data_IF_410302883720
#
_entry.id   IF_410302883720
#
_cell.length_a   1.000
_cell.length_b   1.000
_cell.length_c   1.000
_cell.angle_alpha   90.00
_cell.angle_beta   90.00
_cell.angle_gamma   90.00
#
_symmetry.space_group_name_H-M   'P 1'
#
loop_
_entity.id
_entity.type
_entity.pdbx_description
1 polymer ?
#
# COMPACT_ATOMS: atom_id res chain seq x y z
N UNK A 1 23.11 78.31 -21.46
CA UNK A 1 21.91 77.18 -21.44
C UNK A 1 22.57 76.09 -21.55
N UNK A 2 21.88 75.23 -19.81
CA UNK A 2 22.12 73.92 -19.40
C UNK A 2 21.03 73.28 -19.60
N UNK A 3 20.75 71.71 -20.24
CA UNK A 3 19.70 71.29 -20.38
C UNK A 3 19.89 69.99 -19.05
N UNK A 4 18.70 70.11 -18.51
CA UNK A 4 19.13 68.79 -17.90
C UNK A 4 18.36 68.03 -17.96
N UNK A 5 18.58 66.45 -18.26
CA UNK A 5 17.86 65.52 -18.69
C UNK A 5 17.43 64.66 -17.19
N UNK A 6 16.02 64.79 -17.29
CA UNK A 6 15.77 63.89 -16.28
C UNK A 6 15.44 62.50 -16.38
N UNK A 7 15.55 61.74 -15.80
CA UNK A 7 15.58 60.26 -16.22
C UNK A 7 14.98 59.95 -15.22
N UNK A 8 13.71 59.36 -15.95
CA UNK A 8 12.27 58.63 -14.93
C UNK A 8 12.81 56.77 -14.84
N UNK A 9 12.90 56.53 -14.20
CA UNK A 9 13.35 55.46 -13.61
C UNK A 9 12.05 54.37 -13.61
N UNK A 10 11.43 53.64 -14.80
CA UNK A 10 10.60 52.76 -14.34
C UNK A 10 10.94 51.46 -13.70
N UNK A 11 10.49 51.49 -12.19
CA UNK A 11 10.38 50.11 -11.43
C UNK A 11 9.52 49.25 -11.56
N UNK A 12 9.83 48.85 -12.94
CA UNK A 12 8.69 46.84 -12.69
C UNK A 12 8.99 46.05 -11.41
N UNK A 13 7.50 46.49 -10.55
CA UNK A 13 7.23 45.14 -10.07
C UNK A 13 6.76 44.19 -10.23
N UNK A 14 7.82 43.07 -10.17
CA UNK A 14 7.16 42.10 -10.56
C UNK A 14 6.66 41.04 -9.09
N UNK A 15 5.45 40.99 -9.34
CA UNK A 15 4.46 40.16 -8.43
C UNK A 15 4.72 39.14 -8.38
N UNK A 16 5.57 38.23 -7.74
CA UNK A 16 5.95 36.82 -7.18
C UNK A 16 4.20 36.20 -6.81
N UNK A 17 3.92 35.94 -7.51
CA UNK A 17 2.04 35.00 -6.94
C UNK A 17 3.06 33.32 -7.09
N UNK A 18 3.15 33.03 -5.51
CA UNK A 18 3.48 32.13 -4.99
C UNK A 18 2.14 30.91 -4.96
N UNK A 19 2.16 30.57 -6.11
CA UNK A 19 1.47 29.69 -6.10
C UNK A 19 1.27 28.36 -4.78
N UNK A 20 0.55 28.43 -3.62
CA UNK A 20 0.41 27.06 -2.45
C UNK A 20 -0.18 26.18 -3.46
N UNK A 21 1.13 25.51 -3.80
CA UNK A 21 0.88 24.19 -3.82
C UNK A 21 0.44 23.32 -2.68
N UNK A 22 -1.41 23.04 -2.30
CA UNK A 22 -1.75 22.04 -1.38
C UNK A 22 -1.22 20.86 -0.94
N UNK A 23 -0.29 20.59 -0.17
CA UNK A 23 0.52 19.03 0.44
C UNK A 23 -0.82 18.50 0.08
N UNK A 24 -1.41 17.48 -0.57
CA UNK A 24 -2.46 16.90 -0.25
C UNK A 24 -2.08 15.79 0.55
N UNK A 25 -2.75 15.58 1.59
CA UNK A 25 -2.07 14.55 1.86
C UNK A 25 -2.25 13.63 2.23
N UNK A 26 -1.30 12.76 2.53
CA UNK A 26 -0.75 11.09 1.91
C UNK A 26 -1.91 10.09 2.92
N UNK A 27 -2.40 9.66 1.39
CA UNK A 27 -3.21 8.52 2.31
C UNK A 27 -2.76 7.55 3.23
N UNK A 28 -3.32 7.33 4.38
CA UNK A 28 -2.72 6.55 5.17
C UNK A 28 -3.38 5.34 5.66
N UNK A 29 -2.86 4.30 6.38
CA UNK A 29 -3.13 2.65 6.14
C UNK A 29 -3.99 3.18 7.58
N UNK A 30 -5.55 2.04 7.65
CA UNK A 30 -6.29 1.84 8.36
C UNK A 30 -6.23 0.92 8.93
N UNK A 31 -5.41 -0.34 8.29
CA UNK A 31 -5.58 -2.20 8.84
C UNK A 31 -6.57 -2.74 8.23
N UNK A 32 -6.48 -3.72 8.41
CA UNK A 32 -7.18 -4.97 7.67
C UNK A 32 -8.41 -4.78 8.67
N UNK A 33 -8.63 -4.90 10.41
CA UNK A 33 -9.34 -4.85 11.12
C UNK A 33 -10.97 -3.95 10.51
N UNK A 34 -10.00 -2.89 9.67
CA UNK A 34 -11.21 -2.10 9.42
C UNK A 34 -11.97 -2.18 8.32
N UNK A 35 -11.41 -2.81 7.13
CA UNK A 35 -12.30 -3.56 5.79
C UNK A 35 -13.04 -4.48 6.29
N UNK A 36 -12.46 -5.27 7.24
CA UNK A 36 -13.23 -7.09 7.52
C UNK A 36 -14.66 -5.91 8.59
N UNK A 37 -14.89 -4.63 8.98
CA UNK A 37 -16.08 -4.67 9.20
C UNK A 37 -17.30 -4.73 8.30
N UNK A 38 -17.08 -4.14 6.78
CA UNK A 38 -17.74 -4.52 5.69
C UNK A 38 -17.55 -6.33 5.01
N UNK A 39 -16.05 -6.54 4.45
CA UNK A 39 -15.59 -7.39 3.90
C UNK A 39 -15.74 -8.83 4.60
N UNK A 40 -16.41 -9.11 5.94
CA UNK A 40 -16.30 -9.73 6.37
C UNK A 40 -17.49 -10.99 6.40
N UNK A 41 -18.66 -10.34 5.22
CA UNK A 41 -20.17 -10.78 5.20
C UNK A 41 -20.43 -11.64 3.64
N UNK A 42 -20.98 -13.04 3.89
CA UNK A 42 -20.78 -13.75 2.59
C UNK A 42 -21.47 -12.55 1.19
N UNK A 43 -22.40 -11.89 2.03
CA UNK A 43 -23.26 -10.87 0.81
C UNK A 43 -21.97 -9.73 0.44
N UNK A 44 -21.15 -9.50 1.36
CA UNK A 44 -20.28 -8.60 0.68
C UNK A 44 -18.95 -9.54 0.15
N UNK A 45 -18.81 -10.92 0.03
CA UNK A 45 -17.98 -12.00 -0.75
C UNK A 45 -16.77 -12.37 -0.11
N UNK A 46 -16.62 -12.41 1.49
CA UNK A 46 -16.06 -13.25 2.65
C UNK A 46 -14.71 -12.99 2.32
N UNK A 47 -14.40 -11.72 1.93
CA UNK A 47 -13.14 -11.35 1.19
C UNK A 47 -11.83 -11.59 2.73
N UNK A 48 -11.75 -11.09 3.91
CA UNK A 48 -11.47 -11.02 4.92
C UNK A 48 -11.27 -12.25 5.52
N UNK A 49 -12.49 -13.04 5.76
CA UNK A 49 -12.36 -14.52 6.02
C UNK A 49 -11.54 -15.35 5.33
N UNK A 50 -11.64 -15.13 3.54
CA UNK A 50 -10.52 -15.79 2.91
C UNK A 50 -8.61 -15.33 3.52
N UNK A 51 -8.39 -13.71 3.36
CA UNK A 51 -7.23 -13.53 3.94
C UNK A 51 -6.89 -14.01 5.41
N UNK A 52 -7.59 -13.74 5.90
CA UNK A 52 -7.45 -14.40 7.54
C UNK A 52 -6.43 -15.96 7.34
N UNK A 53 -7.38 -16.63 6.95
CA UNK A 53 -6.79 -17.91 6.57
C UNK A 53 -5.75 -18.36 5.63
N UNK A 54 -5.01 -17.05 5.01
CA UNK A 54 -3.56 -16.95 4.12
C UNK A 54 -2.28 -17.04 4.33
N UNK A 55 -1.10 -17.38 4.05
CA UNK A 55 0.09 -17.07 4.35
C UNK A 55 -0.05 -15.86 4.74
N UNK A 56 -0.51 -15.06 3.82
CA UNK A 56 -0.35 -13.27 3.85
C UNK A 56 -0.77 -12.65 5.14
N UNK A 57 -1.44 -13.34 6.07
CA UNK A 57 -2.00 -12.70 7.55
C UNK A 57 -0.88 -12.99 8.03
N UNK A 58 -0.65 -14.59 7.73
CA UNK A 58 0.59 -14.93 8.54
C UNK A 58 2.04 -14.68 8.62
N UNK A 59 2.06 -13.79 7.60
CA UNK A 59 4.08 -13.54 6.83
C UNK A 59 4.56 -12.75 8.12
N UNK A 60 3.94 -11.69 8.83
CA UNK A 60 4.56 -11.25 10.14
C UNK A 60 5.10 -12.22 10.74
N UNK A 61 4.39 -12.99 11.38
CA UNK A 61 4.43 -14.52 12.33
C UNK A 61 5.80 -14.54 11.69
N UNK A 62 6.12 -15.25 10.40
CA UNK A 62 7.18 -15.90 10.04
C UNK A 62 8.17 -15.80 10.70
N UNK A 63 8.78 -13.89 10.62
CA UNK A 63 9.92 -13.25 11.10
C UNK A 63 10.01 -13.16 12.38
N UNK A 64 8.98 -14.02 12.78
CA UNK A 64 9.54 -13.81 14.32
C UNK A 64 10.26 -15.10 15.07
N UNK A 65 10.62 -16.19 13.95
CA UNK A 65 11.22 -17.36 14.14
C UNK A 65 12.67 -17.49 14.06
N UNK A 66 13.02 -19.09 14.49
CA UNK A 66 14.53 -19.00 14.50
C UNK A 66 14.97 -19.00 13.41
N UNK A 67 14.64 -19.18 12.58
CA UNK A 67 14.89 -19.77 10.87
C UNK A 67 15.22 -18.09 10.28
N UNK A 68 13.94 -17.17 10.22
CA UNK A 68 13.77 -16.00 9.60
C UNK A 68 15.23 -15.56 10.55
N UNK A 69 15.73 -15.21 11.46
CA UNK A 69 16.44 -14.81 12.39
C UNK A 69 18.06 -15.43 12.16
N UNK A 70 17.76 -16.62 11.62
CA UNK A 70 19.54 -16.98 11.00
C UNK A 70 19.61 -16.83 9.63
N UNK A 71 18.16 -16.53 8.36
CA UNK A 71 18.24 -15.94 7.00
C UNK A 71 19.06 -14.57 7.50
N UNK A 72 18.18 -13.91 7.90
CA UNK A 72 18.80 -12.45 8.50
C UNK A 72 20.47 -12.36 8.51
N UNK A 73 20.46 -13.19 9.77
CA UNK A 73 22.03 -12.78 9.79
C UNK A 73 22.88 -13.42 8.86
N UNK A 74 22.56 -14.70 7.82
CA UNK A 74 23.32 -15.02 7.31
C UNK A 74 23.61 -14.24 6.05
N UNK A 75 22.59 -12.84 5.47
CA UNK A 75 22.32 -12.07 4.98
C UNK A 75 23.52 -10.31 5.82
N UNK A 76 23.83 -10.60 6.80
CA UNK A 76 24.75 -9.35 7.67
C UNK A 76 23.51 -8.56 7.89
N UNK A 77 22.18 -8.70 8.33
CA UNK A 77 21.32 -8.11 8.95
C UNK A 77 21.29 -8.33 10.27
N UNK A 78 21.74 -6.68 11.26
CA UNK A 78 22.34 -7.10 12.70
C UNK A 78 20.73 -7.48 13.67
N UNK A 79 19.65 -6.78 12.99
CA UNK A 79 18.42 -6.89 13.48
C UNK A 79 17.70 -7.79 13.42
N UNK A 80 16.78 -7.88 14.71
CA UNK A 80 15.77 -9.23 14.42
C UNK A 80 15.29 -8.93 12.56
N UNK A 81 14.81 -9.97 12.62
CA UNK A 81 14.27 -9.88 11.08
C UNK A 81 12.78 -9.61 11.26
N UNK A 82 11.83 -9.59 12.45
CA UNK A 82 10.50 -8.98 13.20
C UNK A 82 10.80 -7.73 12.68
N UNK A 83 12.04 -6.88 12.81
CA UNK A 83 12.26 -5.32 13.33
C UNK A 83 13.10 -4.42 12.32
N UNK A 84 13.51 -5.48 11.21
CA UNK A 84 14.20 -5.52 9.96
C UNK A 84 13.10 -4.94 9.10
N UNK A 85 13.85 -3.68 8.45
CA UNK A 85 13.24 -2.67 7.36
C UNK A 85 13.47 -3.86 5.91
N UNK A 86 14.15 -4.41 5.60
CA UNK A 86 14.79 -5.36 4.25
C UNK A 86 13.44 -6.28 4.51
N UNK A 87 13.08 -7.02 5.94
CA UNK A 87 12.56 -8.04 5.75
C UNK A 87 10.66 -7.34 5.94
N UNK A 88 10.34 -6.33 6.57
CA UNK A 88 9.14 -5.51 7.11
C UNK A 88 8.56 -5.33 5.38
N UNK A 89 8.84 -4.81 4.75
CA UNK A 89 8.84 -4.77 3.34
C UNK A 89 7.98 -5.41 2.63
N UNK A 90 7.96 -6.37 2.48
CA UNK A 90 7.14 -7.66 1.91
C UNK A 90 6.62 -8.34 2.84
N UNK A 91 6.54 -8.56 4.51
CA UNK A 91 5.87 -9.15 5.48
C UNK A 91 4.94 -8.73 6.26
N UNK A 92 5.25 -7.14 5.79
CA UNK A 92 3.98 -6.60 6.94
C UNK A 92 3.58 -4.55 6.54
N UNK A 93 2.46 -4.51 6.73
CA UNK A 93 2.36 -2.72 6.32
C UNK A 93 3.16 -2.21 8.07
N UNK A 94 4.56 -1.22 7.38
CA UNK A 94 4.95 -0.19 8.68
C UNK A 94 4.94 1.42 8.57
N UNK A 95 4.91 1.65 9.59
CA UNK A 95 4.64 3.24 9.42
C UNK A 95 3.56 3.66 9.82
N UNK A 96 2.52 3.10 10.10
CA UNK A 96 1.39 3.51 10.44
C UNK A 96 0.68 3.11 11.81
N UNK A 97 0.44 3.62 12.63
CA UNK A 97 -0.26 2.73 14.50
C UNK A 97 -1.37 1.89 14.26
N UNK A 98 -2.44 2.06 12.70
CA UNK A 98 -3.70 1.80 12.89
C UNK A 98 -3.56 0.49 11.99
N UNK A 99 -2.11 0.36 11.25
CA UNK A 99 -1.98 -0.88 10.23
C UNK A 99 -0.94 -1.86 11.66
N UNK A 100 -1.64 -2.87 12.34
CA UNK A 100 -0.78 -3.39 13.15
C UNK A 100 0.19 -4.25 12.34
N UNK A 101 1.29 -4.03 12.14
CA UNK A 101 2.12 -5.20 11.36
C UNK A 101 2.09 -6.66 12.05
N UNK A 102 1.31 -6.73 12.89
CA UNK A 102 1.26 -8.37 13.58
C UNK A 102 0.68 -8.62 12.35
N UNK A 103 -0.52 -8.21 11.97
CA UNK A 103 -1.42 -8.93 10.97
C UNK A 103 -0.92 -8.98 9.31
N UNK A 104 0.51 -8.80 9.40
CA UNK A 104 1.12 -9.33 8.15
C UNK A 104 0.66 -8.32 6.92
N UNK A 105 0.72 -9.39 5.67
CA UNK A 105 0.69 -8.98 4.54
C UNK A 105 -0.94 -8.48 4.43
N UNK A 106 -1.55 -6.91 4.29
CA UNK A 106 -2.89 -6.86 5.08
C UNK A 106 -3.62 -6.04 3.41
N UNK A 107 -4.40 -6.20 3.60
CA UNK A 107 -5.82 -5.83 2.37
C UNK A 107 -4.79 -4.50 1.66
N UNK A 108 -4.61 -3.52 2.36
CA UNK A 108 -3.96 -2.44 1.43
C UNK A 108 -2.86 -2.43 0.93
N UNK A 109 -1.68 -3.65 1.05
CA UNK A 109 -0.37 -3.83 0.46
C UNK A 109 -1.00 -4.04 -1.03
N UNK A 110 -1.90 -4.87 -1.43
CA UNK A 110 -2.60 -4.64 -3.04
C UNK A 110 -3.66 -3.87 -2.98
N UNK A 111 -4.38 -3.29 -2.10
CA UNK A 111 -5.24 -2.08 -2.35
C UNK A 111 -5.42 -0.87 -2.19
N UNK A 112 -3.79 -0.43 -1.92
CA UNK A 112 -2.91 0.84 -1.31
C UNK A 112 -4.14 1.75 -0.26
N UNK A 113 -3.52 2.64 0.27
CA UNK A 113 -4.25 2.85 1.95
C UNK A 113 -5.25 3.35 1.85
N UNK A 114 -6.30 2.76 2.88
CA UNK A 114 -7.33 2.79 2.79
C UNK A 114 -8.35 4.36 3.34
N UNK A 115 -7.35 5.06 4.07
CA UNK A 115 -7.66 6.27 4.95
C UNK A 115 -9.00 6.91 3.72
N UNK A 116 -9.05 7.24 2.31
CA UNK A 116 -9.99 8.22 1.59
C UNK A 116 -11.34 6.94 1.31
N UNK A 117 -10.89 6.03 0.71
CA UNK A 117 -11.79 5.21 -0.04
C UNK A 117 -12.72 4.43 1.14
N UNK A 118 -12.10 3.64 2.20
CA UNK A 118 -12.91 2.47 2.98
C UNK A 118 -14.50 3.47 3.18
N UNK A 119 -14.70 4.52 3.31
CA UNK A 119 -16.53 4.72 3.53
C UNK A 119 -17.32 4.12 2.93
N UNK A 120 -18.40 4.12 3.56
CA UNK A 120 -19.25 3.14 2.99
C UNK A 120 -20.25 4.08 1.65
N UNK A 121 -19.86 5.46 1.50
CA UNK A 121 -20.44 6.39 0.35
C UNK A 121 -19.26 6.25 -0.43
N UNK A 122 -18.48 6.00 -0.60
CA UNK A 122 -17.10 6.45 -1.60
C UNK A 122 -17.36 4.48 -1.70
N UNK A 123 -17.04 3.74 -1.09
CA UNK A 123 -16.92 2.03 -1.59
C UNK A 123 -18.44 1.76 -2.42
N UNK A 124 -19.38 2.08 -2.25
CA UNK A 124 -19.93 2.39 -3.26
C UNK A 124 -20.08 2.16 -5.05
N UNK A 125 -19.36 3.34 -5.10
CA UNK A 125 -19.17 3.80 -6.23
C UNK A 125 -17.89 3.77 -7.06
N UNK A 126 -16.92 2.42 -7.56
CA UNK A 126 -16.00 2.24 -7.50
C UNK A 126 -15.13 2.92 -8.48
N UNK A 127 -15.69 4.36 -9.56
CA UNK A 127 -14.71 4.72 -10.16
C UNK A 127 -14.39 6.60 -8.49
N UNK A 128 -15.05 6.45 -7.93
CA UNK A 128 -15.12 7.43 -6.38
C UNK A 128 -14.07 6.92 -5.65
N UNK A 129 -13.93 5.49 -5.50
CA UNK A 129 -13.20 4.62 -4.65
C UNK A 129 -11.99 4.55 -5.47
N UNK A 130 -11.65 4.20 -6.39
CA UNK A 130 -10.41 4.25 -7.59
C UNK A 130 -9.60 5.96 -7.62
N UNK A 131 -10.63 7.17 -7.50
CA UNK A 131 -10.13 8.53 -7.49
C UNK A 131 -9.53 8.75 -5.72
N UNK A 132 -10.51 7.77 -5.05
CA UNK A 132 -9.82 8.18 -3.89
C UNK A 132 -8.48 6.94 -2.95
N UNK A 133 -7.94 6.53 -4.13
CA UNK A 133 -6.72 5.24 -4.03
C UNK A 133 -7.42 3.90 -3.96
N UNK A 134 -7.91 4.02 -4.39
CA UNK A 134 -8.31 2.41 -4.24
C UNK A 134 -7.75 1.78 -5.35
N UNK A 135 -6.34 0.84 -5.19
CA UNK A 135 -5.96 0.06 -6.50
C UNK A 135 -6.79 -0.69 -6.80
N UNK A 136 -7.20 -1.36 -8.42
CA UNK A 136 -7.89 -2.24 -8.85
C UNK A 136 -7.37 -2.64 -10.16
N UNK A 137 -7.11 -4.23 -10.41
CA UNK A 137 -6.49 -4.43 -11.38
C UNK A 137 -7.57 -4.91 -12.58
N UNK A 138 -6.63 -4.42 -13.52
CA UNK A 138 -7.98 -4.73 -14.69
C UNK A 138 -7.55 -6.16 -15.27
N UNK A 139 -6.70 -6.89 -15.29
CA UNK A 139 -6.41 -8.34 -15.54
C UNK A 139 -4.98 -9.18 -14.98
N UNK A 140 -5.14 -10.14 -15.06
CA UNK A 140 -4.12 -11.42 -14.54
C UNK A 140 -2.55 -10.91 -14.33
N UNK A 141 -2.38 -10.20 -15.56
CA UNK A 141 -1.04 -9.42 -15.84
C UNK A 141 -0.64 -8.60 -14.98
N UNK A 142 -1.35 -7.75 -14.88
CA UNK A 142 -1.54 -6.49 -13.52
C UNK A 142 -1.50 -7.01 -12.49
N UNK A 143 -2.16 -8.18 -11.52
CA UNK A 143 -2.25 -9.05 -10.58
C UNK A 143 -1.07 -9.54 -10.46
N UNK A 144 -0.28 -9.86 -11.01
CA UNK A 144 0.89 -10.76 -11.08
C UNK A 144 1.88 -9.83 -10.80
N UNK A 145 2.27 -8.53 -11.33
CA UNK A 145 3.17 -7.80 -11.48
C UNK A 145 3.01 -6.99 -10.54
N UNK A 146 2.14 -7.04 -9.73
CA UNK A 146 1.67 -6.61 -7.82
C UNK A 146 2.78 -7.68 -6.83
N UNK A 147 2.18 -9.15 -7.05
CA UNK A 147 2.53 -10.00 -6.68
C UNK A 147 4.43 -10.08 -6.46
N UNK A 148 4.70 -9.51 -8.02
CA UNK A 148 6.24 -9.57 -7.85
C UNK A 148 6.80 -9.00 -7.35
N UNK A 149 6.07 -7.62 -6.67
CA UNK A 149 6.89 -6.85 -6.06
C UNK A 149 7.37 -7.24 -5.06
N UNK A 150 6.89 -8.60 -4.46
CA UNK A 150 7.60 -9.27 -2.94
C UNK A 150 8.16 -10.36 -3.45
N UNK A 151 7.15 -11.38 -4.31
CA UNK A 151 7.70 -12.76 -4.88
C UNK A 151 8.89 -12.30 -6.33
N UNK A 152 9.57 -12.14 -6.10
CA UNK A 152 11.02 -12.36 -6.40
C UNK A 152 12.50 -12.63 -5.67
N UNK A 153 13.51 -12.77 -7.11
CA UNK A 153 14.66 -13.13 -6.36
C UNK A 153 15.59 -12.31 -5.78
N UNK A 154 14.32 -11.19 -4.90
CA UNK A 154 15.61 -10.32 -3.72
C UNK A 154 15.05 -11.05 -2.34
N UNK A 155 14.20 -11.86 -2.34
CA UNK A 155 13.74 -13.10 -1.38
C UNK A 155 15.00 -13.63 -1.11
N UNK A 156 15.26 -13.88 -0.14
CA UNK A 156 16.69 -14.94 0.30
C UNK A 156 16.06 -15.78 0.22
N UNK A 157 14.64 -16.46 0.12
CA UNK A 157 14.38 -17.85 0.08
C UNK A 157 13.15 -17.80 -1.23
N UNK A 158 13.67 -17.04 -2.43
CA UNK A 158 12.93 -16.99 -3.24
C UNK A 158 13.24 -18.35 -4.20
N UNK A 159 11.20 -18.44 -4.21
CA UNK A 159 10.96 -19.86 -5.27
C UNK A 159 10.82 -19.40 -6.91
N UNK A 160 10.79 -20.62 -7.61
CA UNK A 160 10.01 -20.37 -8.44
C UNK A 160 8.52 -19.64 -8.32
N UNK A 161 7.87 -18.70 -9.22
CA UNK A 161 6.34 -18.25 -8.61
C UNK A 161 5.39 -18.47 -9.36
N UNK A 162 4.56 -19.85 -9.20
CA UNK A 162 4.01 -19.78 -10.22
C UNK A 162 2.50 -19.27 -10.23
N UNK A 163 2.32 -18.12 -11.02
CA UNK A 163 1.44 -17.05 -10.41
C UNK A 163 -0.10 -17.70 -10.37
N UNK A 164 -0.35 -18.61 -11.48
CA UNK A 164 -1.66 -19.11 -11.31
C UNK A 164 -2.37 -20.20 -10.25
N UNK A 165 -1.26 -20.97 -9.61
CA UNK A 165 -1.29 -21.74 -8.51
C UNK A 165 -1.32 -20.55 -7.16
N UNK A 166 -0.41 -19.95 -7.09
CA UNK A 166 -0.20 -19.12 -6.05
C UNK A 166 -1.80 -18.31 -5.62
N UNK A 167 -2.28 -17.72 -7.31
CA UNK A 167 -3.64 -16.81 -7.20
C UNK A 167 -4.49 -17.52 -6.71
N UNK A 168 -4.72 -18.89 -6.94
CA UNK A 168 -6.22 -19.73 -6.54
C UNK A 168 -6.23 -19.78 -5.28
N UNK A 169 -4.99 -19.29 -4.26
CA UNK A 169 -4.93 -19.75 -2.92
C UNK A 169 -5.45 -18.62 -2.29
N UNK A 170 -5.35 -17.36 -3.03
CA UNK A 170 -5.83 -16.21 -1.87
C UNK A 170 -6.78 -15.20 -3.02
N UNK A 171 -7.08 -15.41 -4.38
CA UNK A 171 -7.88 -14.63 -5.01
C UNK A 171 -9.57 -14.65 -3.86
N UNK A 172 -10.17 -13.76 -4.23
CA UNK A 172 -11.37 -13.50 -3.33
C UNK A 172 -12.54 -12.77 -4.52
N UNK A 173 -13.71 -13.43 -4.36
CA UNK A 173 -14.83 -12.77 -5.32
C UNK A 173 -15.35 -11.28 -5.10
N UNK A 174 -15.42 -10.78 -6.05
CA UNK A 174 -15.78 -9.08 -6.10
C UNK A 174 -17.42 -9.52 -6.27
N UNK A 175 -18.06 -8.93 -4.92
CA UNK A 175 -19.75 -8.81 -4.92
C UNK A 175 -19.90 -8.59 -6.57
N UNK A 176 -21.22 -9.56 -6.53
CA UNK A 176 -21.91 -9.02 -7.60
C UNK A 176 -22.97 -7.94 -6.99
N UNK A 177 -23.25 -6.67 -7.57
CA UNK A 177 -24.22 -5.88 -7.92
C UNK A 177 -25.78 -6.78 -7.59
N UNK A 178 -26.38 -5.78 -6.76
CA UNK A 178 -27.83 -6.30 -7.21
C UNK A 178 -28.30 -5.81 -8.09
#
# INVERSE_FOLDING_TARGET
MKRTLSLLALAAGVVFTATMAGAQAAHTYVGAKACGMCHKTEKQGGQFGIWEKTKHAQAYATLTTKAANDIAKAKGITTPAANSPACLKCHAIVGDAKADVKNGVQCEMCHGPGSDYKSLTVMKDKDRAVAAGLKVYKDNAAIEKQCRTCHNEKSPTAKEFKFAERWAKIRHPVPKKP
#
